data_IF_063369137989
#
_entry.id   IF_063369137989
#
_cell.length_a   1.000
_cell.length_b   1.000
_cell.length_c   1.000
_cell.angle_alpha   90.00
_cell.angle_beta   90.00
_cell.angle_gamma   90.00
#
_symmetry.space_group_name_H-M   'P 1'
#
loop_
_entity.id
_entity.type
_entity.pdbx_description
1 polymer ?
#
# COMPACT_ATOMS: atom_id res chain seq x y z
N UNK A 1 7.89 -3.50 -7.47
CA UNK A 1 6.58 -3.53 -7.30
C UNK A 1 6.28 -2.26 -6.43
N UNK A 2 4.81 -1.98 -6.49
CA UNK A 2 4.30 -0.76 -5.84
C UNK A 2 3.86 -1.37 -4.46
N UNK A 3 4.06 -2.99 -4.80
CA UNK A 3 2.96 -3.66 -3.44
C UNK A 3 4.43 -4.30 -2.85
N UNK A 4 5.54 -4.70 -3.14
CA UNK A 4 6.79 -5.42 -2.72
C UNK A 4 7.27 -4.65 -1.84
N UNK A 5 7.78 -3.10 -2.36
CA UNK A 5 8.82 -2.26 -1.10
C UNK A 5 7.96 -1.73 0.00
N UNK A 6 7.99 -1.98 0.75
CA UNK A 6 7.73 -1.10 2.19
C UNK A 6 7.94 0.36 1.99
N UNK A 7 7.15 1.39 2.31
CA UNK A 7 7.45 2.45 2.29
C UNK A 7 8.50 2.50 3.56
N UNK A 8 9.53 3.54 2.79
CA UNK A 8 10.68 3.86 3.97
C UNK A 8 10.66 4.75 4.82
N UNK A 9 10.56 4.50 5.97
CA UNK A 9 10.26 5.56 7.44
C UNK A 9 10.41 7.13 6.41
N UNK A 10 9.75 7.87 6.89
CA UNK A 10 9.55 9.32 6.72
C UNK A 10 10.88 9.88 7.17
N UNK A 11 11.34 10.62 6.18
CA UNK A 11 12.47 11.47 6.37
C UNK A 11 12.31 12.23 7.50
N UNK A 12 12.68 12.28 8.82
CA UNK A 12 13.29 12.90 9.99
C UNK A 12 14.13 13.79 10.04
N UNK A 13 14.38 15.04 10.77
CA UNK A 13 15.40 15.95 10.91
C UNK A 13 15.81 15.46 12.00
N UNK A 14 17.49 15.35 11.72
CA UNK A 14 18.53 14.77 12.60
C UNK A 14 18.82 15.71 13.24
N UNK A 15 18.24 16.08 14.92
CA UNK A 15 18.72 17.55 15.93
C UNK A 15 18.11 18.38 15.03
N UNK A 16 19.26 19.25 15.08
CA UNK A 16 18.67 20.99 14.77
C UNK A 16 19.09 20.71 12.58
N UNK A 17 19.02 19.79 12.35
CA UNK A 17 19.32 19.45 11.13
C UNK A 17 18.14 19.55 10.46
N UNK A 18 17.58 20.56 8.98
CA UNK A 18 16.21 20.11 8.25
C UNK A 18 16.62 19.13 7.56
N UNK A 19 15.15 18.37 7.44
CA UNK A 19 15.66 17.38 6.33
C UNK A 19 15.41 17.59 4.72
N UNK A 20 16.13 16.65 4.38
CA UNK A 20 16.11 17.63 2.85
C UNK A 20 15.36 17.17 2.04
N UNK A 21 14.86 18.21 1.84
CA UNK A 21 13.96 18.89 0.53
C UNK A 21 13.90 17.75 -0.52
N UNK A 22 14.46 17.11 -1.11
CA UNK A 22 15.06 16.27 -2.05
C UNK A 22 14.27 14.85 -1.51
N UNK A 23 15.04 14.64 -0.40
CA UNK A 23 14.45 12.90 0.24
C UNK A 23 12.61 13.12 0.69
N UNK A 24 12.50 14.43 1.06
CA UNK A 24 11.63 14.66 1.41
C UNK A 24 10.25 14.47 0.19
N UNK A 25 10.58 15.25 -0.59
CA UNK A 25 9.82 14.98 -1.68
C UNK A 25 9.65 13.54 -2.45
N UNK A 26 10.69 13.02 -2.78
CA UNK A 26 10.80 11.58 -3.52
C UNK A 26 9.71 10.31 -2.15
N UNK A 27 9.84 10.65 -1.06
CA UNK A 27 9.24 10.00 -0.36
C UNK A 27 7.81 10.31 -0.50
N UNK A 28 7.05 11.51 -0.58
CA UNK A 28 6.05 11.89 -0.87
C UNK A 28 5.17 11.14 -1.68
N UNK A 29 6.05 11.93 -3.09
CA UNK A 29 5.85 10.88 -4.05
C UNK A 29 5.50 9.77 -3.77
N UNK A 30 6.24 8.25 -3.34
CA UNK A 30 6.51 7.20 -3.30
C UNK A 30 5.15 6.84 -2.36
N UNK A 31 4.74 7.86 -1.13
CA UNK A 31 4.04 7.72 -0.45
C UNK A 31 2.23 8.04 -0.80
N UNK A 32 2.31 9.04 -1.91
CA UNK A 32 0.97 9.43 -2.94
C UNK A 32 0.69 8.46 -3.63
N UNK A 33 1.57 7.57 -4.50
CA UNK A 33 1.63 6.35 -5.33
C UNK A 33 0.84 5.31 -4.12
N UNK A 34 1.61 4.58 -3.33
CA UNK A 34 0.98 3.37 -2.54
C UNK A 34 -0.48 4.23 -1.90
N UNK A 35 -0.67 5.45 -1.68
CA UNK A 35 -2.15 6.33 -1.13
C UNK A 35 -3.59 5.87 -2.71
N UNK A 36 -2.84 6.32 -3.70
CA UNK A 36 -3.72 5.88 -4.48
C UNK A 36 -4.04 4.60 -4.97
N UNK A 37 -2.90 3.70 -4.76
CA UNK A 37 -3.08 1.81 -5.47
C UNK A 37 -4.45 1.94 -3.65
N UNK A 38 -3.68 1.79 -2.95
CA UNK A 38 -4.86 1.85 -1.62
C UNK A 38 -6.52 2.51 -1.77
N UNK A 39 -6.50 3.70 -2.42
CA UNK A 39 -7.88 4.22 -2.38
C UNK A 39 -8.60 3.77 -3.66
N UNK A 40 -7.71 2.84 -4.78
CA UNK A 40 -8.75 1.97 -5.70
C UNK A 40 -8.67 1.01 -5.50
N UNK A 41 -8.19 0.31 -4.36
CA UNK A 41 -8.30 -0.83 -4.18
C UNK A 41 -9.59 -0.96 -3.51
N UNK A 42 -9.35 0.02 -2.51
CA UNK A 42 -10.89 0.48 -1.31
C UNK A 42 -12.03 0.88 -2.24
N UNK A 43 -12.03 1.72 -2.73
CA UNK A 43 -12.96 2.27 -3.77
C UNK A 43 -13.75 1.27 -4.91
N UNK A 44 -12.51 0.21 -5.19
CA UNK A 44 -13.46 -0.83 -6.12
C UNK A 44 -14.38 -1.83 -5.03
N UNK A 45 -13.49 -1.98 -4.12
CA UNK A 45 -14.51 -2.88 -3.09
C UNK A 45 -15.81 -2.73 -2.56
N UNK A 46 -16.78 -3.59 -2.28
CA UNK A 46 -18.14 -3.24 -1.25
C UNK A 46 -18.15 -2.79 -0.33
N UNK A 47 -19.35 -1.50 -0.10
CA UNK A 47 -18.95 -1.35 1.57
C UNK A 47 -18.77 -2.28 2.71
N UNK A 48 -18.82 -3.80 2.83
CA UNK A 48 -18.80 -4.66 3.65
C UNK A 48 -17.44 -5.24 3.30
N UNK A 49 -16.25 -5.02 2.25
CA UNK A 49 -15.19 -5.51 2.16
C UNK A 49 -14.07 -4.55 2.56
N UNK A 50 -15.00 -3.02 2.51
CA UNK A 50 -14.29 -1.89 2.63
C UNK A 50 -14.00 -1.58 4.12
N UNK A 51 -14.74 -2.04 5.08
CA UNK A 51 -15.24 -2.11 6.61
C UNK A 51 -13.68 -3.14 7.27
N UNK A 52 -13.91 -4.17 6.56
CA UNK A 52 -12.89 -4.93 6.41
C UNK A 52 -11.35 -4.46 6.06
N UNK A 53 -10.33 -4.01 5.50
CA UNK A 53 -9.68 -3.83 4.84
C UNK A 53 -9.65 -1.85 5.39
N UNK A 54 -9.98 -1.27 5.93
CA UNK A 54 -9.69 -0.22 6.54
C UNK A 54 -8.52 0.05 7.48
N UNK A 55 -8.57 -1.22 7.69
CA UNK A 55 -7.14 -0.84 9.35
C UNK A 55 -5.84 -1.61 8.95
N UNK A 56 -6.34 -2.36 7.38
CA UNK A 56 -5.22 -3.16 6.54
C UNK A 56 -4.07 -2.33 6.08
N UNK A 57 -2.80 -2.87 5.51
CA UNK A 57 -2.08 -2.08 4.42
C UNK A 57 -2.20 -2.75 3.31
N UNK A 58 -1.44 -1.93 2.14
CA UNK A 58 -2.26 -2.31 0.85
C UNK A 58 -2.50 -3.83 0.46
N UNK A 59 -0.41 -4.30 0.94
CA UNK A 59 -0.16 -5.26 1.11
C UNK A 59 -0.87 -6.87 1.34
N UNK A 60 -1.36 -6.51 2.79
CA UNK A 60 -2.22 -7.40 3.28
C UNK A 60 -3.53 -7.17 2.28
N UNK A 61 -4.15 -6.24 2.10
CA UNK A 61 -5.56 -5.92 1.39
C UNK A 61 -5.33 -7.04 0.01
N UNK A 62 -4.14 -6.75 -0.99
CA UNK A 62 -3.91 -7.62 -2.29
C UNK A 62 -3.78 -8.97 -1.46
N UNK A 63 -2.96 -9.46 -0.52
CA UNK A 63 -2.60 -11.01 -0.10
C UNK A 63 -3.97 -11.61 0.45
N UNK A 64 -4.79 -10.71 1.19
CA UNK A 64 -6.17 -11.83 0.99
C UNK A 64 -7.62 -11.73 0.31
N UNK A 65 -7.24 -10.22 -0.99
CA UNK A 65 -7.97 -10.75 -1.90
C UNK A 65 -7.51 -11.53 -2.78
N UNK A 66 -6.49 -11.81 -2.88
CA UNK A 66 -5.60 -13.06 -3.55
C UNK A 66 -6.00 -14.22 -3.24
N UNK A 67 -6.49 -14.21 -2.23
CA UNK A 67 -6.91 -15.36 -1.38
C UNK A 67 -8.18 -15.95 -1.54
N UNK A 68 -8.68 -14.83 -1.29
CA UNK A 68 -10.57 -14.54 -1.42
C UNK A 68 -11.21 -15.17 -3.16
N UNK A 69 -10.43 -14.42 -3.88
CA UNK A 69 -10.76 -14.07 -5.49
C UNK A 69 -9.52 -14.58 -6.38
N UNK A 70 -8.56 -14.92 -5.93
CA UNK A 70 -6.93 -15.48 -6.60
C UNK A 70 -7.46 -16.63 -6.74
N UNK A 71 -7.59 -17.44 -8.61
CA UNK A 71 -8.42 -18.74 -8.16
C UNK A 71 -7.37 -19.50 -7.55
N UNK A 72 -7.75 -21.00 -7.34
CA UNK A 72 -7.01 -22.04 -6.79
C UNK A 72 -6.34 -22.14 -7.94
N UNK A 73 -4.85 -22.55 -8.10
CA UNK A 73 -4.18 -23.07 -8.72
C UNK A 73 -4.74 -24.22 -9.19
N UNK A 74 -5.51 -24.32 -10.59
CA UNK A 74 -6.62 -25.26 -10.89
C UNK A 74 -5.11 -26.68 -11.32
N UNK A 75 -4.61 -26.98 -10.89
CA UNK A 75 -3.85 -27.70 -10.63
C UNK A 75 -4.01 -28.87 -11.59
N UNK A 76 -4.51 -28.79 -13.01
CA UNK A 76 -4.92 -29.77 -14.25
C UNK A 76 -4.77 -31.25 -13.28
N UNK A 77 -6.07 -32.49 -13.20
CA UNK A 77 -5.78 -33.33 -12.97
C UNK A 77 -5.48 -34.17 -14.16
#
# INVERSE_FOLDING_TARGET
DVFETALPPRPVGVGDAPVDPQALAEWTAKYDRHNKVACLLLGSMTPRLFQQFKHKTPLEMYNELYQMYGKPLCVEL
#
